data_IF_304044388252
#
_entry.id   IF_304044388252
#
_cell.length_a   1.000
_cell.length_b   1.000
_cell.length_c   1.000
_cell.angle_alpha   90.00
_cell.angle_beta   90.00
_cell.angle_gamma   90.00
#
_symmetry.space_group_name_H-M   'P 1'
#
loop_
_entity.id
_entity.type
_entity.pdbx_description
1 polymer ?
#
# COMPACT_ATOMS: atom_id res chain seq x y z
N UNK A 1 19.11 23.75 -3.91
CA UNK A 1 18.30 22.77 -3.94
C UNK A 1 19.29 21.83 -2.38
N UNK A 2 17.91 21.43 -1.67
CA UNK A 2 18.12 20.63 -0.86
C UNK A 2 17.41 19.30 -0.95
N UNK A 3 17.80 18.38 -1.15
CA UNK A 3 17.36 17.27 -1.70
C UNK A 3 17.19 16.40 -0.18
N UNK A 4 15.96 16.47 -0.15
CA UNK A 4 15.12 16.06 0.73
C UNK A 4 15.18 14.96 1.15
N UNK A 5 16.06 13.79 1.75
CA UNK A 5 16.06 12.52 1.78
C UNK A 5 14.22 12.12 2.90
N UNK A 6 13.36 12.17 1.49
CA UNK A 6 12.24 11.53 2.47
C UNK A 6 11.97 10.42 2.66
N UNK A 7 13.31 9.05 3.32
CA UNK A 7 12.93 7.98 3.77
C UNK A 7 11.69 7.53 4.85
N UNK A 8 10.93 8.47 4.92
CA UNK A 8 10.33 8.18 6.06
C UNK A 8 8.87 8.53 5.95
N UNK A 9 8.43 8.23 4.56
CA UNK A 9 7.07 7.89 4.25
C UNK A 9 6.51 6.38 3.76
N UNK A 10 7.21 5.47 5.02
CA UNK A 10 6.57 4.21 4.69
C UNK A 10 5.05 3.84 4.96
N UNK A 11 4.47 4.40 3.98
CA UNK A 11 2.96 4.07 3.02
C UNK A 11 3.24 2.72 2.71
N UNK A 12 2.80 1.81 3.42
CA UNK A 12 2.93 0.24 2.87
C UNK A 12 1.55 0.25 2.56
N UNK A 13 1.62 -0.26 1.01
CA UNK A 13 -0.02 -0.78 0.30
C UNK A 13 -0.16 -1.95 0.26
N UNK A 14 0.40 -2.95 1.09
CA UNK A 14 0.06 -4.43 1.77
C UNK A 14 0.18 -4.56 3.00
N UNK A 15 -0.19 -5.70 3.62
CA UNK A 15 0.19 -6.51 5.12
C UNK A 15 0.29 -7.38 4.57
N UNK A 16 1.77 -7.80 5.52
CA UNK A 16 2.52 -9.40 5.48
C UNK A 16 1.51 -10.73 5.79
N UNK A 17 0.87 -10.22 6.48
CA UNK A 17 0.03 -11.34 6.96
C UNK A 17 -1.51 -11.39 6.66
N UNK A 18 -2.22 -10.41 6.33
CA UNK A 18 -3.30 -10.45 5.51
C UNK A 18 -3.41 -10.45 4.52
N UNK A 19 -1.95 -10.09 3.48
CA UNK A 19 -2.03 -10.05 2.12
C UNK A 19 -0.94 -11.65 2.20
N UNK A 20 -0.40 -12.58 2.83
CA UNK A 20 0.38 -13.12 3.13
C UNK A 20 -0.12 -14.78 1.29
N UNK A 21 -1.73 -14.68 1.00
CA UNK A 21 -2.20 -15.34 -0.13
C UNK A 21 -1.82 -14.42 -1.02
N UNK A 22 -1.31 -13.15 -1.56
CA UNK A 22 -0.68 -12.88 -2.76
C UNK A 22 0.30 -12.52 -2.78
N UNK A 23 0.99 -12.94 -1.29
CA UNK A 23 2.34 -13.03 -1.39
C UNK A 23 2.66 -14.38 -1.94
N UNK A 24 2.31 -15.27 -1.28
CA UNK A 24 2.21 -16.96 -1.73
C UNK A 24 2.39 -17.28 -3.45
N UNK A 25 0.97 -16.29 -3.69
CA UNK A 25 0.89 -16.72 -5.41
C UNK A 25 1.40 -16.06 -5.94
N UNK A 26 2.25 -14.60 -5.98
CA UNK A 26 2.99 -13.55 -6.90
C UNK A 26 4.71 -14.81 -6.38
N UNK A 27 4.84 -14.97 -5.46
CA UNK A 27 6.28 -15.92 -5.19
C UNK A 27 6.27 -16.91 -6.89
N UNK A 28 4.74 -18.40 -6.48
CA UNK A 28 4.46 -19.01 -7.36
C UNK A 28 5.07 -18.33 -8.86
N UNK A 29 4.17 -17.59 -9.02
CA UNK A 29 4.38 -16.57 -10.22
C UNK A 29 5.43 -16.08 -10.93
N UNK A 30 5.70 -15.50 -10.27
CA UNK A 30 7.13 -15.28 -10.54
C UNK A 30 8.24 -16.01 -10.44
N UNK A 31 8.61 -16.46 -9.87
CA UNK A 31 10.01 -16.91 -9.08
C UNK A 31 9.93 -18.83 -9.14
N UNK A 32 8.73 -19.36 -9.51
CA UNK A 32 8.50 -20.55 -9.39
C UNK A 32 8.52 -21.43 -7.92
N UNK A 33 9.07 -20.67 -6.88
CA UNK A 33 8.69 -20.81 -4.95
C UNK A 33 7.61 -21.03 -4.77
N UNK A 34 7.48 -21.82 -4.11
CA UNK A 34 6.26 -22.52 -2.93
C UNK A 34 6.97 -22.28 -2.19
N UNK A 35 6.26 -21.28 -1.34
CA UNK A 35 6.43 -20.74 0.73
C UNK A 35 6.44 -21.71 1.31
N UNK A 36 5.71 -22.54 1.51
CA UNK A 36 5.36 -23.36 2.38
C UNK A 36 5.75 -24.92 2.26
N UNK A 37 7.00 -24.98 1.15
CA UNK A 37 7.46 -26.29 0.97
C UNK A 37 9.02 -25.92 0.53
N UNK A 38 9.32 -24.65 0.86
CA UNK A 38 10.65 -24.06 0.82
C UNK A 38 10.92 -23.79 2.37
N UNK A 39 12.24 -24.94 2.69
CA UNK A 39 12.69 -24.61 3.68
C UNK A 39 13.84 -24.64 3.71
N UNK A 40 14.72 -24.10 2.83
CA UNK A 40 16.08 -23.38 2.46
C UNK A 40 15.77 -22.27 2.54
N UNK A 41 14.24 -21.33 2.26
CA UNK A 41 14.97 -20.09 2.18
C UNK A 41 14.52 -18.69 2.78
N UNK A 42 15.87 -18.39 3.03
CA UNK A 42 16.16 -17.34 4.38
C UNK A 42 15.14 -16.13 4.58
N UNK A 43 15.31 -15.66 5.78
CA UNK A 43 14.07 -14.23 6.05
C UNK A 43 14.58 -13.15 4.64
N UNK A 44 16.76 -13.21 5.06
CA UNK A 44 16.80 -12.24 4.04
C UNK A 44 16.58 -12.22 2.26
N UNK A 45 16.71 -13.76 2.01
CA UNK A 45 16.20 -13.56 0.74
C UNK A 45 14.88 -13.34 0.60
N UNK A 46 13.85 -14.33 1.18
CA UNK A 46 12.59 -14.14 1.20
C UNK A 46 12.71 -12.42 0.86
N UNK A 47 12.95 -11.48 1.62
CA UNK A 47 12.26 -9.74 2.14
C UNK A 47 13.02 -9.54 0.82
N UNK A 48 14.23 -9.96 0.41
CA UNK A 48 14.91 -9.16 -1.26
C UNK A 48 13.35 -10.15 -2.83
N UNK A 49 13.24 -10.79 -2.39
CA UNK A 49 12.51 -11.42 -3.49
C UNK A 49 10.81 -10.71 -3.27
N UNK A 50 10.55 -10.06 -2.38
CA UNK A 50 8.88 -9.55 -2.01
C UNK A 50 9.39 -8.34 -2.62
N UNK A 51 10.17 -7.79 -2.15
CA UNK A 51 10.65 -6.51 -2.59
C UNK A 51 10.87 -6.27 -4.35
N UNK A 52 11.36 -7.45 -4.78
CA UNK A 52 11.43 -7.29 -6.36
C UNK A 52 10.37 -8.43 -7.05
N UNK A 53 8.74 -8.01 -6.33
CA UNK A 53 7.63 -8.17 -7.15
C UNK A 53 7.62 -7.56 -8.19
N UNK A 54 7.11 -7.56 -8.83
CA UNK A 54 6.29 -7.22 -10.33
C UNK A 54 5.58 -6.52 -10.49
N UNK A 55 4.91 -5.26 -10.93
CA UNK A 55 3.01 -5.14 -10.43
C UNK A 55 2.13 -6.17 -11.77
N UNK A 56 2.78 -6.55 -12.05
CA UNK A 56 1.72 -8.01 -12.92
C UNK A 56 1.69 -8.94 -11.96
N UNK A 57 2.14 -9.22 -10.77
CA UNK A 57 1.80 -10.22 -9.85
C UNK A 57 0.76 -10.04 -8.95
N UNK A 58 0.13 -11.09 -9.04
CA UNK A 58 -1.35 -11.35 -8.03
C UNK A 58 -1.38 -9.91 -6.88
N UNK A 59 -0.11 -9.96 -5.76
CA UNK A 59 0.41 -8.33 -4.81
C UNK A 59 0.61 -7.28 -5.55
N UNK A 60 1.59 -7.29 -6.72
CA UNK A 60 1.90 -5.96 -7.51
C UNK A 60 0.43 -5.40 -7.85
N UNK A 61 -0.61 -6.50 -8.47
CA UNK A 61 -1.68 -5.67 -9.09
C UNK A 61 -2.81 -4.97 -8.43
N UNK A 62 -2.92 -5.63 -6.77
CA UNK A 62 -3.23 -5.08 -5.61
C UNK A 62 -2.58 -4.15 -5.04
N UNK A 63 -1.23 -4.08 -4.53
CA UNK A 63 -0.70 -2.54 -4.43
C UNK A 63 -1.39 -1.84 -5.32
N UNK A 64 -1.12 -1.87 -7.02
CA UNK A 64 -0.89 -0.92 -7.66
C UNK A 64 -2.57 0.06 -7.37
N UNK A 65 -3.56 -1.01 -7.53
CA UNK A 65 -4.88 -0.65 -6.89
C UNK A 65 -4.74 0.17 -5.66
N UNK A 66 -4.32 -0.39 -4.62
CA UNK A 66 -4.54 0.76 -3.57
C UNK A 66 -3.17 1.81 -3.40
N UNK A 67 -2.28 1.64 -4.15
CA UNK A 67 -1.72 3.12 -4.57
C UNK A 67 -1.94 3.85 -5.52
N UNK A 68 -2.41 3.30 -6.32
CA UNK A 68 -2.93 4.80 -7.03
C UNK A 68 -3.68 6.06 -6.43
N UNK A 69 -3.50 7.11 -6.67
CA UNK A 69 -3.84 8.66 -6.50
C UNK A 69 -4.23 9.35 -7.46
N UNK A 70 -3.63 9.01 -8.78
CA UNK A 70 -4.69 10.02 -9.78
C UNK A 70 -6.41 9.50 -10.07
N UNK A 71 -6.66 10.79 -9.82
CA UNK A 71 -8.41 11.07 -9.71
C UNK A 71 -8.98 10.17 -10.90
N UNK A 72 -8.38 10.30 -11.88
CA UNK A 72 -8.62 10.24 -13.37
C UNK A 72 -8.95 8.74 -13.31
N UNK A 73 -7.70 7.93 -12.89
CA UNK A 73 -7.94 6.65 -12.98
C UNK A 73 -8.52 6.04 -12.17
N UNK A 74 -8.32 6.58 -10.91
CA UNK A 74 -9.78 5.94 -10.03
C UNK A 74 -11.32 6.28 -10.24
N UNK A 75 -11.85 7.19 -11.35
CA UNK A 75 -12.79 6.94 -11.29
C UNK A 75 -12.87 6.07 -12.52
N UNK A 76 -12.28 5.54 -13.26
CA UNK A 76 -12.28 4.97 -14.42
C UNK A 76 -12.17 3.38 -13.95
N UNK A 77 -11.53 2.88 -12.71
CA UNK A 77 -11.51 1.84 -12.05
C UNK A 77 -12.80 0.94 -12.43
N UNK A 78 -12.99 -0.09 -12.14
CA UNK A 78 -14.07 -1.06 -12.51
C UNK A 78 -14.55 -1.28 -11.19
N UNK A 79 -15.76 -2.14 -10.95
CA UNK A 79 -16.32 -2.27 -9.21
C UNK A 79 -15.73 -3.22 -8.50
N UNK A 80 -15.10 -4.08 -9.26
CA UNK A 80 -13.77 -4.81 -8.28
C UNK A 80 -12.77 -4.07 -7.65
N UNK A 81 -11.99 -3.11 -8.65
CA UNK A 81 -11.01 -2.58 -8.32
C UNK A 81 -11.09 -0.96 -7.24
N UNK A 82 -12.30 -0.53 -7.30
CA UNK A 82 -12.88 0.66 -6.89
C UNK A 82 -13.43 -0.14 -5.07
N UNK A 83 -13.56 -1.72 -5.08
CA UNK A 83 -13.84 -2.31 -3.64
C UNK A 83 -12.72 -2.46 -2.99
N UNK A 84 -11.42 -3.00 -3.90
CA UNK A 84 -10.24 -3.43 -3.13
C UNK A 84 -9.33 -2.20 -2.48
N UNK A 85 -10.06 -1.03 -3.18
CA UNK A 85 -8.77 0.23 -2.48
C UNK A 85 -9.90 0.82 -1.59
N UNK A 86 -11.02 0.87 -1.75
CA UNK A 86 -11.87 1.13 -0.44
C UNK A 86 -12.18 0.16 0.49
N UNK A 87 -11.80 -0.94 0.85
CA UNK A 87 -11.57 -2.20 1.87
C UNK A 87 -9.80 -1.86 2.43
N UNK A 88 -9.30 -1.37 1.24
CA UNK A 88 -7.87 -1.09 2.26
C UNK A 88 -7.84 0.45 3.05
N UNK A 89 -8.63 1.93 2.02
CA UNK A 89 -8.69 2.62 3.01
C UNK A 89 -9.48 2.43 4.72
N UNK A 90 -10.65 1.81 4.23
CA UNK A 90 -11.38 1.44 5.42
C UNK A 90 -10.73 0.75 6.69
N UNK A 91 -9.93 -0.02 6.37
CA UNK A 91 -9.03 -1.40 6.80
C UNK A 91 -7.79 -0.21 7.48
N UNK A 92 -6.34 0.78 6.92
CA UNK A 92 -6.03 1.38 7.13
C UNK A 92 -6.01 2.39 8.60
N UNK A 93 -8.05 2.80 8.04
CA UNK A 93 -8.17 3.95 9.15
C UNK A 93 -8.49 3.36 10.38
N UNK A 94 -9.12 2.03 10.15
CA UNK A 94 -9.61 1.05 11.23
C UNK A 94 -8.06 1.30 12.45
N UNK A 95 -6.89 0.31 12.15
CA UNK A 95 -6.28 0.30 12.41
C UNK A 95 -5.03 2.16 12.58
N UNK A 96 -5.36 3.04 12.13
CA UNK A 96 -4.82 4.38 12.61
C UNK A 96 -5.72 4.82 13.45
N UNK A 97 -6.99 4.46 13.84
CA UNK A 97 -7.64 4.87 15.07
C UNK A 97 -7.36 3.85 16.51
N UNK A 98 -6.26 2.90 16.08
CA UNK A 98 -5.90 2.36 17.80
C UNK A 98 -5.12 3.15 18.18
N UNK A 99 -4.25 4.28 17.37
CA UNK A 99 -3.43 5.18 17.99
C UNK A 99 -4.00 6.16 17.95
N UNK A 100 -4.50 6.61 19.31
CA UNK A 100 -5.14 8.31 18.90
C UNK A 100 -3.44 9.60 19.13
N UNK A 101 -3.02 8.89 19.17
CA UNK A 101 -1.60 9.79 18.77
C UNK A 101 -1.16 9.96 17.40
N UNK A 102 -1.38 9.23 16.29
CA UNK A 102 -1.30 9.00 15.16
C UNK A 102 -2.48 9.66 14.51
N UNK A 103 -3.73 9.56 14.97
CA UNK A 103 -4.93 9.58 14.47
C UNK A 103 -4.90 11.06 14.66
N UNK A 104 -4.68 11.96 15.54
CA UNK A 104 -4.83 13.27 15.50
C UNK A 104 -3.82 13.87 14.72
N UNK A 105 -2.74 13.58 14.65
CA UNK A 105 -1.57 14.02 13.77
C UNK A 105 -2.42 13.96 12.38
N UNK A 106 -2.90 13.25 11.70
CA UNK A 106 -3.50 12.72 10.79
C UNK A 106 -4.23 13.62 10.47
N UNK A 107 -4.98 13.70 11.56
CA UNK A 107 -6.58 14.70 11.31
C UNK A 107 -5.87 16.27 10.82
N UNK A 108 -4.72 16.52 11.78
CA UNK A 108 -4.22 18.13 11.57
C UNK A 108 -3.54 18.28 10.38
N UNK A 109 -2.87 17.39 9.75
CA UNK A 109 -2.22 16.99 8.14
C UNK A 109 -3.38 17.23 7.42
N UNK A 110 -4.52 16.55 7.49
CA UNK A 110 -5.58 16.74 6.67
C UNK A 110 -6.99 18.21 6.70
N UNK A 111 -6.65 18.43 8.02
CA UNK A 111 -7.25 19.87 8.10
C UNK A 111 -6.37 21.02 7.50
N UNK A 112 -4.80 21.22 7.49
CA UNK A 112 -4.26 22.11 6.65
C UNK A 112 -4.26 21.89 5.07
N UNK A 113 -4.67 20.72 4.76
CA UNK A 113 -4.22 20.41 3.22
C UNK A 113 -5.44 20.99 3.28
N UNK A 114 -7.13 20.61 3.27
CA UNK A 114 -8.08 21.08 3.10
C UNK A 114 -7.90 22.65 3.28
N UNK A 115 -7.60 23.64 4.15
CA UNK A 115 -7.41 24.89 4.76
C UNK A 115 -6.88 25.36 3.17
N UNK A 116 -5.80 24.64 2.94
CA UNK A 116 -4.71 25.24 1.96
C UNK A 116 -5.22 25.35 0.52
N UNK A 117 -5.91 23.86 0.36
CA UNK A 117 -6.58 23.70 -0.75
C UNK A 117 -7.90 24.72 -1.70
N UNK A 118 -8.53 24.79 -0.01
CA UNK A 118 -9.25 25.82 -0.40
C UNK A 118 -9.51 27.60 -0.02
N UNK A 119 -8.58 27.65 0.37
CA UNK A 119 -8.09 29.78 0.79
C UNK A 119 -7.24 30.10 -0.49
N UNK A 120 -7.12 29.31 -1.41
CA UNK A 120 -6.51 29.98 -3.13
C UNK A 120 -7.57 31.17 -3.64
N UNK A 121 -8.72 30.59 -3.52
CA UNK A 121 -9.72 31.48 -3.98
C UNK A 121 -10.58 32.61 -3.47
N UNK A 122 -9.20 33.46 -3.26
CA UNK A 122 -10.19 35.13 -3.06
C UNK A 122 -9.17 35.99 -3.32
#
# INVERSE_FOLDING_TARGET
MKKTNDFNNNESYYDLFDDWDLIESSFWKQYGIRLRSDDDLTWPEFSSLLSGLMHDTPLGSVVAIRAESDSKVIKNFSKDQKRIRSEWILKRNAKLMEDPVAYNQYWEKMQEAFKSAFSVDK
#
